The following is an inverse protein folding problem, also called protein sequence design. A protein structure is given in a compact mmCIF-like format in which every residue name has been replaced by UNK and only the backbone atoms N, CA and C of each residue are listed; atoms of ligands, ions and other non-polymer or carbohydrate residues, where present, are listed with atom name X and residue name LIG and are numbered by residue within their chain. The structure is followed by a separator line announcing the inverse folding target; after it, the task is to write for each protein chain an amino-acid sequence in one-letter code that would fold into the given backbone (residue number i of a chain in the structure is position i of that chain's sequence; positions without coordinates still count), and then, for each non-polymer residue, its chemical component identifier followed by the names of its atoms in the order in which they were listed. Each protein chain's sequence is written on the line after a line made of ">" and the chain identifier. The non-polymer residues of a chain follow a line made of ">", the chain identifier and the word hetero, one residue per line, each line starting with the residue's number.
data_IF_087159861426
#
_entry.id   IF_087159861426
#
_cell.length_a   1.000
_cell.length_b   1.000
_cell.length_c   1.000
_cell.angle_alpha   90.00
_cell.angle_beta   90.00
_cell.angle_gamma   90.00
#
_symmetry.space_group_name_H-M   'P 1'
#
loop_
_entity.id
_entity.type
_entity.pdbx_description
1 polymer ?
#
# COMPACT_ATOMS: atom_id res chain seq x y z
N UNK A 1 61.32 -29.37 24.44
CA UNK A 1 61.05 -29.34 23.02
C UNK A 1 59.44 -28.47 22.83
N UNK A 2 59.48 -27.53 23.16
CA UNK A 2 57.96 -26.76 22.47
C UNK A 2 57.85 -25.93 21.08
N UNK A 3 57.26 -26.37 20.13
CA UNK A 3 57.65 -26.19 18.65
C UNK A 3 56.60 -25.00 18.52
N UNK A 4 57.43 -24.15 18.35
CA UNK A 4 56.48 -22.53 18.06
C UNK A 4 55.50 -23.07 17.43
N UNK A 5 54.46 -22.66 17.67
CA UNK A 5 52.80 -23.03 16.30
C UNK A 5 53.10 -21.46 15.28
N UNK A 6 53.46 -21.48 14.23
CA UNK A 6 53.09 -20.71 13.56
C UNK A 6 52.26 -19.75 13.70
N UNK A 7 52.41 -18.61 13.93
CA UNK A 7 51.47 -17.27 13.74
C UNK A 7 50.56 -17.27 12.66
N UNK A 8 51.19 -17.41 11.43
CA UNK A 8 49.67 -17.40 10.40
C UNK A 8 49.00 -18.31 10.46
N UNK A 9 49.26 -19.55 11.17
CA UNK A 9 48.39 -20.50 11.48
C UNK A 9 47.25 -20.36 12.48
N UNK A 10 47.63 -19.64 13.98
CA UNK A 10 47.11 -18.96 14.66
C UNK A 10 45.87 -18.28 14.20
N UNK A 11 46.60 -17.15 13.41
CA UNK A 11 45.14 -16.63 12.79
C UNK A 11 44.45 -17.28 11.79
N UNK A 12 44.91 -17.79 10.79
CA UNK A 12 43.82 -18.77 9.97
C UNK A 12 42.95 -19.53 11.13
N UNK A 13 42.86 -19.77 12.44
CA UNK A 13 42.67 -20.84 13.05
C UNK A 13 41.14 -19.78 13.87
N UNK A 14 41.61 -18.67 14.09
CA UNK A 14 40.91 -17.41 14.55
C UNK A 14 39.21 -17.07 13.88
N UNK A 15 40.10 -16.84 12.38
CA UNK A 15 39.09 -16.08 11.36
C UNK A 15 37.98 -17.37 11.11
N UNK A 16 38.69 -18.93 11.13
CA UNK A 16 37.76 -19.91 10.88
C UNK A 16 36.78 -20.23 12.24
N UNK A 17 37.30 -20.11 13.43
CA UNK A 17 36.14 -20.45 14.32
C UNK A 17 35.21 -18.69 14.45
N UNK A 18 35.83 -17.75 14.41
CA UNK A 18 34.86 -16.70 14.52
C UNK A 18 33.70 -16.74 13.27
N UNK A 19 34.39 -17.03 11.69
CA UNK A 19 33.33 -17.58 10.49
C UNK A 19 32.27 -18.81 10.76
N UNK A 20 32.77 -19.44 11.68
CA UNK A 20 32.17 -20.74 11.94
C UNK A 20 30.71 -20.58 13.12
N UNK A 21 31.23 -19.33 14.37
CA UNK A 21 30.56 -18.96 15.11
C UNK A 21 29.30 -17.99 14.73
N UNK A 22 29.97 -16.88 14.09
CA UNK A 22 28.68 -16.16 12.68
C UNK A 22 27.93 -17.28 11.94
N UNK A 23 28.16 -18.09 11.45
CA UNK A 23 27.29 -19.29 10.78
C UNK A 23 26.61 -19.47 11.81
N UNK A 24 27.02 -20.34 12.69
CA UNK A 24 25.79 -20.68 13.73
C UNK A 24 24.58 -19.57 14.20
N UNK A 25 25.66 -18.57 14.64
CA UNK A 25 24.71 -17.53 15.41
C UNK A 25 23.59 -17.03 14.42
N UNK A 26 23.72 -17.51 13.42
CA UNK A 26 22.84 -16.84 11.73
C UNK A 26 21.98 -18.11 11.53
N UNK A 27 22.54 -19.62 11.38
CA UNK A 27 21.49 -20.67 11.13
C UNK A 27 20.58 -20.46 12.65
N UNK A 28 21.12 -20.16 13.89
CA UNK A 28 20.24 -20.41 14.79
C UNK A 28 19.26 -19.37 14.79
N UNK A 29 19.44 -18.27 14.05
CA UNK A 29 18.74 -17.11 14.61
C UNK A 29 17.81 -17.52 13.69
N UNK A 30 17.70 -18.03 12.46
CA UNK A 30 17.07 -18.41 11.46
C UNK A 30 15.63 -19.78 11.30
N UNK A 31 16.39 -20.80 12.16
CA UNK A 31 16.19 -21.97 12.87
C UNK A 31 14.79 -21.19 13.71
N UNK A 32 15.35 -20.70 15.11
CA UNK A 32 14.49 -19.74 16.20
C UNK A 32 13.38 -19.12 15.56
N UNK A 33 13.78 -18.77 14.23
CA UNK A 33 13.04 -17.32 13.92
C UNK A 33 11.67 -18.17 12.85
N UNK A 34 12.38 -19.44 12.18
CA UNK A 34 11.20 -20.09 11.00
C UNK A 34 9.53 -20.73 11.68
N UNK A 35 9.83 -21.05 13.04
CA UNK A 35 8.11 -21.80 13.43
C UNK A 35 7.53 -20.47 13.63
N UNK A 36 7.79 -19.08 14.00
CA UNK A 36 6.92 -18.12 14.44
C UNK A 36 6.46 -17.31 12.96
N UNK A 37 7.51 -17.51 11.90
CA UNK A 37 7.31 -16.72 10.41
C UNK A 37 6.04 -17.93 9.79
N UNK A 38 6.40 -19.37 10.26
CA UNK A 38 5.69 -20.02 9.52
C UNK A 38 4.37 -19.75 10.41
N UNK A 39 4.09 -20.32 11.55
CA UNK A 39 3.01 -19.48 12.38
C UNK A 39 2.12 -18.15 11.75
N UNK A 40 2.92 -17.47 11.43
CA UNK A 40 2.19 -16.50 11.01
C UNK A 40 1.73 -16.39 9.15
N UNK A 41 2.80 -17.08 8.86
CA UNK A 41 2.14 -17.63 7.29
C UNK A 41 0.89 -18.86 7.15
N UNK A 42 1.08 -19.52 7.82
CA UNK A 42 -0.19 -20.59 8.16
C UNK A 42 -1.05 -20.20 8.87
N UNK A 43 -0.83 -19.44 9.59
CA UNK A 43 -2.40 -18.95 10.40
C UNK A 43 -3.66 -18.37 9.46
N UNK A 44 -3.51 -18.05 8.47
CA UNK A 44 -4.11 -17.33 7.25
C UNK A 44 -4.49 -18.62 6.43
N UNK A 45 -4.16 -19.64 6.42
CA UNK A 45 -3.87 -21.00 5.06
C UNK A 45 -5.16 -21.90 5.57
N UNK A 46 -5.59 -21.50 7.03
CA UNK A 46 -7.22 -22.66 7.39
C UNK A 46 -8.43 -21.64 6.91
N UNK A 47 -8.08 -20.32 7.20
CA UNK A 47 -9.54 -19.88 6.60
C UNK A 47 -9.62 -19.50 5.36
N UNK A 48 -10.66 -20.24 4.31
CA UNK A 48 -10.73 -19.98 2.97
C UNK A 48 -11.47 -18.97 2.88
N UNK A 49 -9.79 -17.69 2.78
CA UNK A 49 -10.52 -16.16 2.79
C UNK A 49 -11.09 -15.87 1.24
N UNK A 50 -12.44 -16.24 0.80
CA UNK A 50 -12.78 -15.80 0.19
C UNK A 50 -12.77 -13.94 0.11
N UNK A 51 -11.86 -13.14 -0.91
CA UNK A 51 -12.55 -12.00 -0.67
C UNK A 51 -13.74 -11.65 -0.80
N UNK A 52 -14.61 -11.02 0.12
CA UNK A 52 -15.88 -10.02 0.05
C UNK A 52 -16.06 -9.43 -1.15
N UNK A 53 -16.91 -9.67 -2.41
CA UNK A 53 -16.75 -8.53 -2.99
C UNK A 53 -16.60 -7.11 -2.61
N UNK A 54 -16.53 -6.12 -3.37
CA UNK A 54 -16.31 -4.53 -3.12
C UNK A 54 -17.25 -4.19 -2.30
N UNK A 55 -17.61 -3.52 -1.54
CA UNK A 55 -18.65 -2.55 -0.43
C UNK A 55 -18.94 -1.81 -1.17
N UNK A 56 -20.68 -1.28 -1.73
CA UNK A 56 -21.52 0.08 -2.36
C UNK A 56 -20.29 1.07 -2.16
N UNK A 57 -19.88 2.07 -2.32
CA UNK A 57 -19.75 3.50 -1.82
C UNK A 57 -20.23 4.14 -1.37
N UNK A 58 -19.96 4.64 -0.28
CA UNK A 58 -21.33 5.61 0.54
C UNK A 58 -21.30 6.82 -0.21
N UNK A 59 -22.50 7.15 -0.97
CA UNK A 59 -22.66 8.19 -1.95
C UNK A 59 -22.99 9.39 -1.18
N UNK A 60 -23.26 10.63 -1.69
CA UNK A 60 -23.93 11.91 -1.23
C UNK A 60 -25.23 11.89 -1.82
N UNK A 61 -26.53 12.77 -0.90
CA UNK A 61 -27.26 12.13 -1.31
C UNK A 61 -27.42 13.96 -1.62
N UNK A 62 -28.51 14.16 -2.72
CA UNK A 62 -28.33 15.73 -3.01
C UNK A 62 -29.98 16.09 -2.64
N UNK A 63 -30.30 16.61 -2.25
CA UNK A 63 -31.64 17.33 -1.86
C UNK A 63 -32.20 18.82 -2.81
N UNK A 64 -32.88 18.44 -3.37
CA UNK A 64 -33.56 19.44 -4.58
C UNK A 64 -34.98 20.16 -4.25
N UNK A 65 -35.30 21.70 -4.45
CA UNK A 65 -36.48 22.10 -4.44
C UNK A 65 -37.16 21.24 -5.38
N UNK A 66 -38.40 22.06 -5.39
CA UNK A 66 -39.96 21.76 -6.49
C UNK A 66 -39.58 22.56 -8.01
N UNK A 67 -38.26 23.42 -8.19
CA UNK A 67 -37.98 24.11 -9.27
C UNK A 67 -36.64 23.39 -9.89
N UNK A 68 -36.21 21.88 -8.87
CA UNK A 68 -34.85 21.38 -9.25
C UNK A 68 -33.62 22.17 -8.75
N UNK A 69 -33.76 23.52 -8.09
CA UNK A 69 -32.32 23.98 -7.84
C UNK A 69 -31.81 23.31 -6.11
N UNK A 70 -30.86 22.80 -6.42
CA UNK A 70 -29.84 22.20 -4.54
C UNK A 70 -30.07 22.91 -4.09
N UNK A 71 -30.78 21.86 -2.49
CA UNK A 71 -31.52 23.20 -1.25
C UNK A 71 -30.46 22.25 -0.45
N UNK A 72 -29.53 21.42 -0.49
CA UNK A 72 -29.06 21.16 0.40
C UNK A 72 -28.21 19.78 0.15
N UNK A 73 -27.14 19.38 0.79
CA UNK A 73 -26.27 17.20 0.70
C UNK A 73 -26.44 16.91 1.69
N UNK A 74 -26.69 16.00 1.40
CA UNK A 74 -26.23 14.74 3.30
C UNK A 74 -25.27 14.05 2.42
N UNK A 75 -24.28 13.92 3.24
CA UNK A 75 -23.04 12.62 2.84
C UNK A 75 -22.59 12.82 4.83
N UNK A 76 -21.97 11.52 5.11
CA UNK A 76 -21.36 10.79 6.17
C UNK A 76 -19.77 11.42 5.63
N UNK A 77 -19.36 11.36 3.73
CA UNK A 77 -18.72 11.20 2.95
C UNK A 77 -18.84 11.58 1.81
N UNK A 78 -17.98 12.67 1.44
CA UNK A 78 -18.31 12.85 0.04
C UNK A 78 -17.67 12.38 -1.01
N UNK A 79 -18.21 11.02 -1.43
CA UNK A 79 -17.85 10.36 -2.69
C UNK A 79 -18.82 10.21 -3.97
N UNK A 80 -18.47 10.43 -4.30
CA UNK A 80 -18.92 10.33 -6.05
C UNK A 80 -18.13 9.45 -7.17
N UNK A 81 -18.87 8.50 -7.39
CA UNK A 81 -18.53 7.74 -8.34
C UNK A 81 -18.33 7.93 -9.81
N UNK A 82 -16.86 7.76 -9.91
CA UNK A 82 -16.54 7.97 -11.11
C UNK A 82 -15.72 7.07 -12.00
N UNK A 83 -16.15 6.90 -13.49
CA UNK A 83 -15.50 5.52 -13.91
C UNK A 83 -14.02 6.04 -14.47
N UNK A 84 -13.06 5.07 -14.44
CA UNK A 84 -11.72 5.88 -14.36
C UNK A 84 -11.19 6.16 -15.44
N UNK A 85 -12.01 5.55 -16.77
CA UNK A 85 -12.05 6.21 -18.19
C UNK A 85 -12.42 8.14 -18.58
N UNK A 86 -12.93 8.46 -17.47
CA UNK A 86 -13.28 9.99 -17.30
C UNK A 86 -12.15 10.75 -16.82
N UNK A 87 -11.42 9.97 -15.86
CA UNK A 87 -9.80 10.77 -15.59
C UNK A 87 -8.87 11.00 -16.78
N UNK A 88 -8.38 12.30 -17.00
CA UNK A 88 -7.44 12.74 -17.75
C UNK A 88 -6.24 11.80 -17.74
N UNK A 89 -5.42 11.28 -18.83
CA UNK A 89 -4.56 10.41 -18.25
C UNK A 89 -3.16 10.62 -17.62
N UNK A 90 -3.10 11.88 -17.70
CA UNK A 90 -2.07 12.67 -17.28
C UNK A 90 -2.31 13.11 -15.92
N UNK A 91 -3.23 13.36 -15.43
CA UNK A 91 -3.95 13.03 -13.83
C UNK A 91 -3.54 11.63 -13.66
N UNK A 92 -4.05 10.63 -13.88
CA UNK A 92 -3.96 9.16 -13.56
C UNK A 92 -1.95 8.88 -13.51
N UNK A 93 -1.53 8.80 -14.34
CA UNK A 93 0.13 9.05 -14.34
C UNK A 93 0.80 9.88 -13.38
N UNK A 94 -0.05 11.08 -12.74
CA UNK A 94 0.38 12.16 -11.79
C UNK A 94 0.61 10.98 -10.70
N UNK A 95 -0.91 10.87 -10.02
CA UNK A 95 -1.12 9.76 -8.81
C UNK A 95 -0.16 8.81 -8.93
N UNK A 96 -0.05 7.93 -10.16
CA UNK A 96 0.76 6.60 -10.08
C UNK A 96 2.11 6.68 -9.67
N UNK A 97 2.65 7.94 -10.37
CA UNK A 97 4.04 8.30 -10.40
C UNK A 97 4.53 8.30 -8.85
N UNK A 98 3.57 9.07 -8.20
CA UNK A 98 3.55 9.18 -6.57
C UNK A 98 3.69 8.37 -5.91
N UNK A 99 2.64 7.25 -5.81
CA UNK A 99 1.51 6.54 -4.93
C UNK A 99 2.72 4.95 -5.08
N UNK A 100 2.26 4.39 -6.76
CA UNK A 100 2.72 3.37 -6.97
C UNK A 100 3.36 3.25 -8.80
N UNK A 101 4.66 4.14 -9.03
CA UNK A 101 5.13 4.13 -10.10
C UNK A 101 5.18 2.49 -10.98
N UNK A 102 5.32 1.59 -10.99
CA UNK A 102 4.81 0.62 -11.16
C UNK A 102 4.04 -0.22 -11.38
N UNK A 103 2.88 -0.05 -10.74
CA UNK A 103 1.25 -0.36 -10.78
C UNK A 103 0.80 -1.50 -11.53
N UNK A 104 0.95 -1.15 -12.69
CA UNK A 104 0.94 -2.38 -13.68
C UNK A 104 1.84 -3.63 -13.90
N UNK A 105 3.27 -3.41 -13.36
CA UNK A 105 3.95 -4.49 -13.46
C UNK A 105 4.17 -5.56 -12.42
N UNK A 106 3.66 -5.19 -10.91
CA UNK A 106 3.56 -6.12 -9.95
C UNK A 106 1.88 -6.79 -9.97
N UNK A 107 1.93 -7.46 -8.74
CA UNK A 107 1.05 -9.18 -8.76
C UNK A 107 -0.11 -8.24 -7.02
N UNK A 108 -0.75 -6.93 -6.88
CA UNK A 108 -0.42 -6.74 -5.69
C UNK A 108 0.75 -5.87 -4.30
N UNK A 109 1.80 -6.88 -4.61
CA UNK A 109 2.70 -6.03 -3.32
C UNK A 109 4.28 -5.91 -4.62
N UNK A 110 4.94 -5.20 -4.55
CA UNK A 110 6.25 -4.78 -5.04
C UNK A 110 6.93 -4.69 -4.03
N UNK A 111 7.31 -5.95 -4.24
CA UNK A 111 9.05 -6.40 -3.11
C UNK A 111 10.06 -5.51 -2.90
N UNK A 112 10.33 -4.93 -4.63
CA UNK A 112 12.32 -4.15 -4.67
C UNK A 112 11.36 -2.77 -3.89
N UNK A 113 10.37 -1.95 -3.63
CA UNK A 113 9.81 -1.02 -2.56
C UNK A 113 10.13 -1.39 -1.22
N UNK A 114 9.51 -2.52 -1.00
CA UNK A 114 10.04 -3.25 0.23
C UNK A 114 10.96 -3.10 1.07
N UNK A 115 11.99 -3.88 0.19
CA UNK A 115 13.61 -4.02 0.08
C UNK A 115 14.05 -2.51 0.54
N UNK A 116 13.98 -1.45 -0.17
CA UNK A 116 14.37 -0.28 -0.49
C UNK A 116 14.16 0.75 0.67
N UNK A 117 12.42 0.56 1.07
CA UNK A 117 11.52 1.25 2.12
C UNK A 117 12.44 0.41 3.78
N UNK A 118 12.91 -0.99 3.83
CA UNK A 118 13.41 -1.57 4.95
C UNK A 118 15.05 -0.75 4.78
N UNK A 119 15.57 -0.87 3.62
CA UNK A 119 16.82 -0.08 3.71
C UNK A 119 17.20 0.98 4.15
N UNK A 120 16.11 1.68 3.32
CA UNK A 120 16.71 3.51 3.77
C UNK A 120 15.87 3.93 5.15
N UNK A 121 15.04 2.88 5.69
CA UNK A 121 14.24 3.65 7.17
C UNK A 121 15.48 2.80 8.15
N UNK A 122 15.86 1.44 7.91
CA UNK A 122 17.21 1.83 8.63
C UNK A 122 18.49 2.48 9.07
N UNK A 123 18.55 3.08 7.86
CA UNK A 123 19.66 4.03 7.75
C UNK A 123 19.42 5.60 8.52
N UNK A 124 17.77 5.34 8.75
CA UNK A 124 17.38 6.98 9.53
C UNK A 124 17.12 8.36 8.78
N UNK A 125 16.63 7.97 7.02
CA UNK A 125 16.91 8.91 5.92
C UNK A 125 15.07 8.61 6.49
N UNK A 126 14.43 9.70 5.65
CA UNK A 126 12.91 10.11 5.11
C UNK A 126 11.89 8.99 5.19
N UNK A 127 10.82 8.54 5.68
CA UNK A 127 9.96 7.29 5.43
C UNK A 127 9.57 7.11 4.23
N UNK A 128 10.12 6.28 3.63
CA UNK A 128 9.81 5.91 2.61
C UNK A 128 8.04 4.70 2.46
N UNK A 129 7.33 5.13 1.85
CA UNK A 129 6.24 4.24 1.29
C UNK A 129 6.69 2.79 0.48
N UNK A 130 6.07 2.08 1.06
CA UNK A 130 6.43 0.51 0.20
C UNK A 130 4.82 0.02 -0.40
N UNK A 131 4.16 0.62 0.16
CA UNK A 131 2.74 0.29 0.13
C UNK A 131 2.04 0.82 -1.82
N UNK A 132 1.65 -0.69 -2.03
CA UNK A 132 1.05 -0.34 -3.53
C UNK A 132 -0.07 0.04 -3.31
N UNK A 133 -1.47 0.66 -4.89
CA UNK A 133 -2.42 0.64 -4.11
C UNK A 133 -3.04 0.20 -4.25
N UNK A 134 -3.08 -1.71 -4.15
CA UNK A 134 -3.45 -2.80 -4.40
C UNK A 134 -3.90 -2.77 -2.49
N UNK A 135 -2.94 -2.99 -2.08
CA UNK A 135 -2.76 -2.66 -0.79
C UNK A 135 -3.56 -1.67 -0.29
N UNK A 136 -3.07 -0.39 -0.47
CA UNK A 136 -4.58 0.82 -0.20
C UNK A 136 -5.78 0.21 -0.52
N UNK A 137 -6.32 0.15 -1.19
CA UNK A 137 -7.44 -0.31 -1.39
C UNK A 137 -7.85 -1.53 -0.47
N UNK A 138 -7.06 -2.98 -0.55
CA UNK A 138 -7.30 -3.41 0.70
C UNK A 138 -7.33 -2.82 2.11
N UNK A 139 -6.85 -1.90 2.41
CA UNK A 139 -6.83 -1.69 3.59
C UNK A 139 -8.29 -0.79 3.61
N UNK A 140 -8.86 -0.02 2.51
CA UNK A 140 -9.66 0.01 3.12
C UNK A 140 -10.95 -0.26 3.16
N UNK A 141 -11.34 -0.99 2.09
CA UNK A 141 -12.87 -2.13 1.82
C UNK A 141 -12.83 -3.07 2.47
N UNK A 142 -11.53 -4.11 3.25
CA UNK A 142 -11.59 -5.13 3.50
C UNK A 142 -10.64 -5.62 4.87
N UNK A 143 -10.18 -4.39 5.02
CA UNK A 143 -9.35 -4.17 6.58
C UNK A 143 -9.58 -3.30 7.93
N UNK A 144 -10.50 -2.12 7.41
CA UNK A 144 -11.34 -1.24 8.05
C UNK A 144 -11.65 -1.58 9.09
N UNK A 145 -11.20 -1.17 10.14
CA UNK A 145 -11.58 -1.41 11.46
C UNK A 145 -10.47 -2.57 12.82
N UNK A 146 -9.56 -3.11 11.77
CA UNK A 146 -8.93 -3.99 12.32
C UNK A 146 -7.70 -3.32 12.86
N UNK A 147 -7.40 -3.93 13.87
CA UNK A 147 -5.74 -3.55 14.66
C UNK A 147 -4.93 -3.58 13.90
N UNK A 148 -3.68 -2.75 13.78
CA UNK A 148 -2.50 -2.49 12.88
C UNK A 148 -1.59 -3.25 13.87
N UNK A 149 -1.27 -4.60 14.14
CA UNK A 149 -0.42 -5.17 14.79
C UNK A 149 0.43 -5.55 13.85
N UNK A 150 1.69 -6.33 13.50
CA UNK A 150 2.63 -7.16 13.12
C UNK A 150 1.63 -8.01 11.89
N UNK A 151 0.65 -8.54 12.26
CA UNK A 151 -0.02 -9.83 11.63
C UNK A 151 -1.13 -9.10 10.21
N UNK A 152 -1.40 -7.73 10.72
CA UNK A 152 -2.36 -6.61 9.61
C UNK A 152 -1.42 -6.20 8.58
N UNK A 153 0.09 -6.54 8.43
CA UNK A 153 0.60 -6.41 7.25
C UNK A 153 0.60 -7.25 6.30
N UNK A 154 0.79 -8.70 7.29
CA UNK A 154 1.24 -9.64 6.29
C UNK A 154 -0.29 -10.10 5.32
N UNK A 155 -1.18 -9.84 6.38
CA UNK A 155 -2.82 -9.90 5.88
C UNK A 155 -3.06 -9.03 4.64
N UNK A 156 -2.82 -8.10 4.64
CA UNK A 156 -2.84 -6.66 3.88
C UNK A 156 -2.11 -7.13 1.91
N UNK A 157 -0.63 -7.58 2.83
CA UNK A 157 -0.04 -8.33 1.24
C UNK A 157 -0.64 -9.63 1.00
N UNK A 158 -1.40 -10.01 1.60
CA UNK A 158 -1.70 -11.53 0.90
C UNK A 158 -3.41 -10.84 0.61
N UNK A 159 -4.09 -10.08 0.58
CA UNK A 159 -5.03 -9.63 0.12
C UNK A 159 -5.16 -9.11 -1.06
N UNK A 160 -4.09 -8.44 -1.23
CA UNK A 160 -3.51 -7.60 -2.33
C UNK A 160 -3.29 -8.57 -3.55
N UNK A 161 -2.48 -9.60 -3.16
CA UNK A 161 -2.16 -10.45 -4.23
C UNK A 161 -3.52 -11.26 -4.64
N UNK A 162 -4.38 -11.53 -3.51
CA UNK A 162 -5.53 -12.74 -4.23
C UNK A 162 -6.72 -11.36 -4.67
N UNK A 163 -6.35 -10.16 -4.67
CA UNK A 163 -7.75 -9.32 -5.34
C UNK A 163 -7.14 -9.43 -6.47
N UNK A 164 -5.54 -8.60 -6.56
CA UNK A 164 -5.33 -8.92 -8.31
C UNK A 164 -5.20 -10.44 -8.84
N UNK A 165 -5.13 -11.05 -8.61
CA UNK A 165 -5.98 -12.41 -9.67
C UNK A 165 -7.44 -12.96 -9.85
N UNK A 166 -8.33 -11.66 -9.62
CA UNK A 166 -9.72 -11.83 -9.38
C UNK A 166 -10.25 -10.54 -10.32
N UNK A 167 -9.55 -9.20 -9.92
CA UNK A 167 -9.76 -8.69 -10.09
C UNK A 167 -9.10 -7.81 -11.37
N UNK A 168 -9.32 -6.86 -12.35
CA UNK A 168 -8.22 -6.82 -13.50
C UNK A 168 -7.80 -5.24 -12.75
N UNK A 169 -6.55 -4.79 -12.90
CA UNK A 169 -5.72 -3.28 -12.56
C UNK A 169 -7.07 -2.11 -12.57
N UNK A 170 -7.38 -2.27 -14.25
CA UNK A 170 -8.34 -1.02 -14.43
C UNK A 170 -9.40 -0.98 -12.90
N UNK A 171 -10.38 -1.71 -12.81
CA UNK A 171 -11.28 -2.02 -11.70
C UNK A 171 -10.13 -1.44 -10.62
N UNK A 172 -9.40 -2.22 -10.05
CA UNK A 172 -8.89 -1.77 -8.80
C UNK A 172 -8.20 -0.67 -8.46
N UNK A 173 -7.69 0.32 -9.67
CA UNK A 173 -7.67 1.61 -10.44
C UNK A 173 -8.27 2.38 -9.79
N UNK A 174 -9.34 1.74 -10.64
CA UNK A 174 -10.92 3.03 -10.58
C UNK A 174 -11.63 2.73 -9.12
N UNK A 175 -11.42 1.88 -8.15
CA UNK A 175 -11.74 1.64 -6.87
C UNK A 175 -11.12 2.75 -5.96
N UNK A 176 -9.91 2.27 -6.18
CA UNK A 176 -8.65 3.42 -5.55
C UNK A 176 -9.17 4.86 -5.69
N UNK A 177 -9.28 5.36 -7.02
CA UNK A 177 -9.25 6.68 -7.27
C UNK A 177 -10.65 7.21 -6.84
N UNK A 178 -12.21 6.39 -6.70
CA UNK A 178 -13.15 6.67 -5.75
C UNK A 178 -13.54 6.51 -4.30
N UNK A 179 -12.15 5.51 -3.72
CA UNK A 179 -12.09 5.61 -2.66
C UNK A 179 -11.05 6.55 -1.49
N UNK A 180 -9.79 7.12 -1.98
CA UNK A 180 -8.92 7.66 -1.74
C UNK A 180 -9.10 8.89 -1.08
N UNK A 181 -8.70 9.31 0.25
CA UNK A 181 -9.21 10.29 0.87
C UNK A 181 -8.21 11.76 0.67
N UNK A 182 -8.65 12.68 0.11
CA UNK A 182 -7.75 13.87 -0.47
C UNK A 182 -7.27 15.23 0.87
N UNK A 183 -8.31 14.72 2.19
CA UNK A 183 -8.47 15.83 3.03
C UNK A 183 -9.65 16.62 2.83
N UNK A 184 -9.87 17.64 3.80
CA UNK A 184 -11.26 18.38 3.45
C UNK A 184 -12.49 17.62 3.22
N UNK A 185 -12.85 16.24 3.94
CA UNK A 185 -14.20 15.50 3.77
C UNK A 185 -14.39 15.05 2.07
N UNK A 186 -13.07 15.05 1.22
CA UNK A 186 -13.18 14.72 -0.15
C UNK A 186 -12.55 12.84 -0.19
N UNK A 187 -13.82 12.50 -0.03
CA UNK A 187 -13.34 10.83 -0.86
C UNK A 187 -13.63 10.17 -2.10
N UNK A 188 -12.47 10.02 -3.01
CA UNK A 188 -12.11 10.36 -4.28
C UNK A 188 -12.10 11.02 -4.94
N UNK A 189 -11.62 10.87 -6.35
CA UNK A 189 -10.58 12.38 -7.00
C UNK A 189 -11.55 13.42 -7.75
N UNK A 190 -12.81 12.49 -7.94
CA UNK A 190 -13.94 13.84 -7.94
C UNK A 190 -14.62 14.60 -7.26
N UNK A 191 -14.62 14.34 -5.98
CA UNK A 191 -14.85 14.83 -4.70
C UNK A 191 -13.66 15.73 -4.51
N UNK A 192 -13.02 15.49 -4.88
CA UNK A 192 -11.01 16.31 -4.73
C UNK A 192 -11.22 17.54 -5.39
N UNK A 193 -11.25 17.20 -6.77
CA UNK A 193 -11.87 18.13 -8.04
C UNK A 193 -12.47 19.32 -7.51
N UNK A 194 -14.03 18.50 -7.09
CA UNK A 194 -14.44 19.41 -6.73
C UNK A 194 -14.32 20.48 -5.26
N UNK A 195 -13.89 19.87 -4.73
CA UNK A 195 -13.73 20.93 -2.89
C UNK A 195 -12.89 21.80 -3.78
N UNK A 196 -11.30 21.32 -4.58
CA UNK A 196 -10.25 21.64 -4.37
C UNK A 196 -10.17 23.02 -5.46
N UNK A 197 -11.07 22.87 -6.86
CA UNK A 197 -10.44 23.42 -8.04
C UNK A 197 -11.95 23.62 -8.11
N UNK A 198 -12.95 23.31 -7.81
CA UNK A 198 -14.70 23.99 -8.35
C UNK A 198 -15.24 23.12 -9.70
N UNK A 199 -14.16 22.09 -10.49
CA UNK A 199 -14.66 21.44 -11.35
C UNK A 199 -14.63 20.06 -11.46
N UNK A 200 -15.04 19.28 -12.46
CA UNK A 200 -15.22 18.17 -12.36
C UNK A 200 -13.33 17.50 -13.41
N UNK A 201 -13.75 16.29 -12.39
CA UNK A 201 -12.69 15.00 -12.93
C UNK A 201 -12.13 15.68 -13.88
N UNK A 202 -12.59 15.32 -15.30
CA UNK A 202 -12.34 15.38 -16.63
C UNK A 202 -11.70 16.48 -17.07
N UNK A 203 -12.02 17.75 -16.34
CA UNK A 203 -11.12 18.95 -16.30
C UNK A 203 -10.10 19.36 -15.83
N UNK A 204 -9.74 18.25 -15.22
CA UNK A 204 -8.58 18.57 -14.36
C UNK A 204 -6.92 18.28 -14.88
N UNK A 205 -6.29 19.41 -14.56
CA UNK A 205 -4.88 19.54 -15.46
C UNK A 205 -3.94 18.60 -14.70
N UNK A 206 -2.95 18.67 -15.24
CA UNK A 206 -1.70 17.58 -15.04
C UNK A 206 -1.12 18.24 -13.43
N UNK A 207 -0.77 19.98 -13.56
CA UNK A 207 -0.95 20.15 -12.30
C UNK A 207 -1.60 20.19 -11.46
N UNK A 208 -2.63 20.19 -11.20
CA UNK A 208 -4.24 20.28 -10.55
C UNK A 208 -3.75 18.30 -10.29
N UNK A 209 -3.65 17.49 -11.31
CA UNK A 209 -3.27 16.21 -10.63
C UNK A 209 -1.96 15.52 -10.00
N UNK A 210 -0.85 16.31 -9.96
CA UNK A 210 0.18 16.51 -9.25
C UNK A 210 -0.35 17.03 -7.55
N UNK A 211 -0.95 18.08 -7.83
CA UNK A 211 -1.07 18.93 -6.39
C UNK A 211 -2.28 17.32 -5.52
N UNK A 212 -2.82 17.10 -6.48
CA UNK A 212 -3.96 15.92 -5.38
C UNK A 212 -2.72 14.90 -5.15
N UNK A 213 -2.06 14.06 -6.05
CA UNK A 213 -1.53 13.28 -5.63
C UNK A 213 -0.35 13.28 -4.34
N UNK A 214 0.07 14.77 -4.44
CA UNK A 214 0.64 15.51 -3.23
C UNK A 214 0.32 15.07 -1.84
N UNK A 215 -1.32 15.38 -1.92
CA UNK A 215 -2.29 15.34 -0.99
C UNK A 215 -2.61 13.69 -0.29
N UNK A 216 -2.30 12.81 -1.02
CA UNK A 216 -2.80 11.63 -0.60
C UNK A 216 -1.58 11.31 0.16
N UNK A 217 -0.76 11.83 0.50
CA UNK A 217 0.80 11.30 1.36
C UNK A 217 0.52 11.84 3.13
N UNK A 218 -0.48 13.38 2.88
CA UNK A 218 -0.49 14.10 4.11
C UNK A 218 -1.61 15.38 3.58
N UNK A 219 -3.26 14.33 3.85
CA UNK A 219 -4.16 14.94 3.49
C UNK A 219 -4.46 16.03 4.54
#
# INVERSE_FOLDING_TARGET
>A
MGGAVNPQLRTIQRLLIVMLAGALSITALVTGMAPQVWGILNAHSQIPVQLPGFAGLSQRSVLFDVAGEQIGVFQKENTQKTPVDSVPVDVIASILAVEDAVFYSHKGVNLRAVVRATLANTQGSTRQGASTITQQVVKNDFLAGLDRDGRYKVLQSRYAVMLEKQVPKKLILERYLNTVFFGNNAYGLQAAAEVYFGAPVSALTITQGAFLAGLIQAP
#
